data_IF_073960723343
#
_entry.id   IF_073960723343
#
_cell.length_a   1.000
_cell.length_b   1.000
_cell.length_c   1.000
_cell.angle_alpha   90.00
_cell.angle_beta   90.00
_cell.angle_gamma   90.00
#
_symmetry.space_group_name_H-M   'P 1'
#
loop_
_entity.id
_entity.type
_entity.pdbx_description
1 polymer ?
#
# COMPACT_ATOMS: atom_id res chain seq x y z
N UNK A 1 -4.07 -29.77 11.47
CA UNK A 1 -3.93 -28.57 12.27
C UNK A 1 -4.51 -28.35 13.60
N UNK A 2 -3.74 -27.82 14.55
CA UNK A 2 -4.20 -27.16 15.74
C UNK A 2 -4.53 -25.87 15.14
N UNK A 3 -5.90 -25.05 15.94
CA UNK A 3 -6.39 -23.66 16.14
C UNK A 3 -5.54 -23.25 17.12
N UNK A 4 -5.44 -21.68 15.64
CA UNK A 4 -4.24 -20.71 16.70
C UNK A 4 -5.72 -19.95 17.12
N UNK A 5 -5.53 -19.14 18.56
CA UNK A 5 -6.04 -17.98 18.95
C UNK A 5 -6.22 -16.76 18.13
N UNK A 6 -6.51 -15.91 18.46
CA UNK A 6 -7.24 -14.74 17.31
C UNK A 6 -5.33 -13.34 17.67
N UNK A 7 -4.90 -13.44 19.28
CA UNK A 7 -3.77 -12.64 19.19
C UNK A 7 -2.74 -13.46 18.60
N UNK A 8 -2.01 -14.38 18.77
CA UNK A 8 -1.44 -15.05 17.87
C UNK A 8 -1.18 -15.04 16.30
N UNK A 9 -2.68 -15.05 15.41
CA UNK A 9 -2.60 -14.88 14.75
C UNK A 9 -2.30 -13.49 14.12
N UNK A 10 -2.99 -12.50 14.87
CA UNK A 10 -2.85 -11.41 14.12
C UNK A 10 -1.73 -10.79 14.59
N UNK A 11 -0.93 -11.39 15.69
CA UNK A 11 0.79 -11.13 15.38
C UNK A 11 1.67 -11.97 13.87
N UNK A 12 1.17 -13.03 13.86
CA UNK A 12 1.83 -13.84 12.61
C UNK A 12 1.57 -12.82 11.65
N UNK A 13 0.23 -12.48 11.14
CA UNK A 13 -0.30 -11.73 10.34
C UNK A 13 0.78 -10.43 9.89
N UNK A 14 0.66 -9.83 11.13
CA UNK A 14 1.51 -8.85 11.01
C UNK A 14 2.99 -8.92 10.53
N UNK A 15 3.93 -9.63 11.24
CA UNK A 15 5.15 -10.36 10.68
C UNK A 15 5.02 -10.21 9.22
N UNK A 16 4.07 -11.14 8.79
CA UNK A 16 3.95 -11.54 7.48
C UNK A 16 3.96 -10.37 6.68
N UNK A 17 3.24 -9.33 6.63
CA UNK A 17 2.94 -8.22 6.19
C UNK A 17 4.44 -7.21 6.02
N UNK A 18 4.80 -7.17 7.23
CA UNK A 18 6.03 -6.59 7.20
C UNK A 18 7.29 -7.20 6.28
N UNK A 19 7.12 -8.38 6.51
CA UNK A 19 8.14 -8.85 5.66
C UNK A 19 7.93 -9.18 4.08
N UNK A 20 6.73 -9.15 3.59
CA UNK A 20 6.32 -8.73 2.32
C UNK A 20 6.29 -7.61 1.82
N UNK A 21 6.39 -6.28 2.56
CA UNK A 21 6.88 -5.12 2.38
C UNK A 21 7.84 -5.01 2.09
N UNK A 22 9.29 -5.44 3.10
CA UNK A 22 10.55 -5.21 3.31
C UNK A 22 10.77 -6.20 1.59
N UNK A 23 10.25 -6.77 1.49
CA UNK A 23 10.95 -7.94 -0.42
C UNK A 23 10.43 -7.03 -1.12
N UNK A 24 9.14 -6.36 -1.51
CA UNK A 24 8.92 -5.28 -2.34
C UNK A 24 9.73 -4.32 -1.94
N UNK A 25 9.91 -3.54 -1.29
CA UNK A 25 11.13 -2.30 -1.39
C UNK A 25 12.59 -2.41 -1.99
N UNK A 26 12.74 -4.05 -1.35
CA UNK A 26 14.07 -4.41 -1.59
C UNK A 26 14.00 -4.43 -3.40
N UNK A 27 12.63 -4.98 -3.54
CA UNK A 27 12.63 -5.19 -5.45
C UNK A 27 12.07 -3.78 -6.16
N UNK A 28 11.82 -3.11 -5.63
CA UNK A 28 10.97 -1.99 -6.20
C UNK A 28 12.45 -0.79 -6.57
N UNK A 29 13.57 -1.32 -6.02
CA UNK A 29 14.51 -0.43 -5.78
C UNK A 29 14.47 0.83 -5.98
N UNK A 30 14.99 2.22 -6.05
CA UNK A 30 15.22 3.67 -5.80
C UNK A 30 13.88 4.55 -6.67
N UNK A 31 13.51 3.44 -8.08
CA UNK A 31 13.10 4.32 -8.98
C UNK A 31 11.51 3.32 -9.06
N UNK A 32 10.20 4.24 -8.52
CA UNK A 32 9.26 3.41 -8.54
C UNK A 32 7.70 4.97 -8.28
N UNK A 33 6.92 4.51 -8.81
CA UNK A 33 5.90 5.46 -8.56
C UNK A 33 4.76 4.66 -7.77
N UNK A 34 4.21 5.64 -7.52
CA UNK A 34 2.45 5.28 -6.84
C UNK A 34 1.53 5.16 -7.49
N UNK A 35 0.49 4.07 -7.34
CA UNK A 35 -0.77 4.15 -7.76
C UNK A 35 -1.83 3.65 -7.29
N UNK A 36 -2.97 4.65 -7.26
CA UNK A 36 -4.24 4.82 -6.31
C UNK A 36 -5.13 4.26 -6.96
N UNK A 37 -5.96 3.25 -6.17
CA UNK A 37 -7.34 2.98 -6.60
C UNK A 37 -8.01 3.22 -5.14
N UNK A 38 -9.41 4.08 -5.07
CA UNK A 38 -9.84 4.06 -3.78
C UNK A 38 -11.30 3.58 -4.58
N UNK A 39 -12.11 3.25 -3.63
CA UNK A 39 -13.59 2.78 -3.88
C UNK A 39 -14.40 2.80 -2.62
N UNK A 40 -15.68 3.07 -2.74
CA UNK A 40 -16.74 3.24 -1.91
C UNK A 40 -17.51 1.43 -1.82
N UNK A 41 -17.65 1.25 -0.33
CA UNK A 41 -18.99 -0.01 -0.43
C UNK A 41 -19.48 0.57 0.72
N UNK A 42 -20.49 0.73 0.40
CA UNK A 42 -21.73 1.28 1.86
C UNK A 42 -21.06 2.44 2.16
N UNK A 43 -20.90 2.47 3.61
CA UNK A 43 -20.53 3.71 4.02
C UNK A 43 -18.99 3.88 4.17
N UNK A 44 -18.32 2.47 3.69
CA UNK A 44 -16.72 2.85 3.56
C UNK A 44 -16.19 3.44 2.69
N UNK A 45 -15.30 4.40 2.83
CA UNK A 45 -14.35 4.42 1.44
C UNK A 45 -13.10 3.89 1.66
N UNK A 46 -12.85 3.24 0.55
CA UNK A 46 -11.34 2.41 0.76
C UNK A 46 -9.97 2.87 -0.38
N UNK A 47 -8.90 3.25 -0.08
CA UNK A 47 -7.88 3.44 -0.73
C UNK A 47 -7.02 2.38 -0.65
N UNK A 48 -6.27 1.46 -1.86
CA UNK A 48 -5.17 0.87 -1.86
C UNK A 48 -4.22 1.71 -2.81
N UNK A 49 -3.26 1.56 -2.26
CA UNK A 49 -1.49 1.69 -2.50
C UNK A 49 -0.40 1.35 -2.94
N UNK A 50 -0.33 1.11 -4.26
CA UNK A 50 0.72 0.26 -4.95
C UNK A 50 1.78 1.03 -5.17
N UNK A 51 3.08 0.06 -5.24
CA UNK A 51 4.15 0.91 -5.85
C UNK A 51 3.98 -0.15 -7.15
N UNK A 52 4.65 1.20 -8.01
CA UNK A 52 4.48 0.82 -9.79
C UNK A 52 6.23 0.93 -10.13
N UNK A 53 6.59 0.25 -10.42
CA UNK A 53 8.13 0.30 -10.84
C UNK A 53 8.38 -0.94 -12.19
N UNK A 54 9.38 -0.77 -12.95
CA UNK A 54 9.97 -1.54 -13.94
C UNK A 54 10.87 -2.60 -13.61
N UNK A 55 11.15 -4.16 -13.42
CA UNK A 55 11.64 -4.71 -13.23
C UNK A 55 12.49 -5.77 -14.50
N UNK A 56 13.42 -5.84 -14.70
CA UNK A 56 13.70 -6.74 -15.86
C UNK A 56 13.11 -6.19 -17.26
N UNK A 57 12.33 -5.15 -17.82
CA UNK A 57 12.15 -4.41 -18.75
C UNK A 57 10.61 -4.55 -18.62
N UNK A 58 10.10 -5.40 -17.55
CA UNK A 58 8.37 -5.27 -17.33
C UNK A 58 7.96 -4.29 -16.25
N UNK A 59 6.69 -3.72 -16.18
CA UNK A 59 6.23 -3.06 -15.40
C UNK A 59 5.71 -4.14 -14.78
N UNK A 60 5.94 -3.82 -13.15
CA UNK A 60 5.34 -4.55 -11.88
C UNK A 60 4.38 -3.65 -11.05
N UNK A 61 3.58 -4.21 -10.71
CA UNK A 61 3.05 -3.57 -9.85
C UNK A 61 2.71 -4.43 -8.57
N UNK A 62 2.68 -3.87 -7.63
CA UNK A 62 2.68 -4.27 -5.89
C UNK A 62 1.75 -3.73 -4.91
N UNK A 63 0.82 -4.26 -4.16
CA UNK A 63 0.16 -3.49 -3.57
C UNK A 63 1.39 -3.50 -2.47
N UNK A 64 1.12 -2.01 -1.44
CA UNK A 64 1.54 -1.63 -0.56
C UNK A 64 0.50 -1.11 0.44
N UNK A 65 -0.60 -0.69 0.52
CA UNK A 65 -1.48 -1.13 1.98
C UNK A 65 -2.80 -0.85 0.69
N UNK A 66 -3.66 -1.47 1.65
CA UNK A 66 -4.94 -1.38 1.87
C UNK A 66 -5.87 -0.78 2.72
N UNK A 67 -6.56 -0.06 3.41
CA UNK A 67 -6.93 0.79 4.40
C UNK A 67 -8.46 1.34 4.01
N UNK A 68 -9.22 1.34 5.11
CA UNK A 68 -10.06 2.38 5.31
C UNK A 68 -9.80 3.61 5.08
N UNK A 69 -9.84 5.03 4.61
CA UNK A 69 -10.12 5.88 5.12
C UNK A 69 -11.29 6.32 6.06
N UNK A 70 -10.59 6.25 7.35
CA UNK A 70 -11.55 6.83 8.54
C UNK A 70 -11.77 8.29 8.87
N UNK A 71 -11.11 9.08 8.20
CA UNK A 71 -10.71 10.52 8.23
C UNK A 71 -11.50 11.29 7.32
N UNK A 72 -12.08 10.88 6.53
CA UNK A 72 -12.80 11.51 5.12
C UNK A 72 -11.71 11.44 4.16
N UNK A 73 -12.52 11.80 2.86
CA UNK A 73 -12.28 11.61 1.61
C UNK A 73 -11.24 13.31 1.34
N UNK A 74 -11.06 13.66 2.13
CA UNK A 74 -9.97 15.42 1.58
C UNK A 74 -8.65 15.01 1.00
N UNK A 75 -8.13 15.71 0.64
CA UNK A 75 -6.87 15.93 0.05
C UNK A 75 -5.54 15.65 0.81
N UNK A 76 -5.95 16.42 2.49
CA UNK A 76 -5.25 15.99 3.69
C UNK A 76 -5.40 14.50 4.05
N UNK A 77 -6.43 14.29 4.33
CA UNK A 77 -6.54 12.57 4.13
C UNK A 77 -5.84 11.46 3.93
N UNK A 78 -5.67 12.04 2.70
CA UNK A 78 -5.45 11.16 1.64
C UNK A 78 -3.49 11.13 1.70
N UNK A 79 -3.03 12.51 1.76
CA UNK A 79 -1.65 12.77 1.98
C UNK A 79 -1.26 12.08 3.13
N UNK A 80 -2.12 12.42 4.08
CA UNK A 80 -1.40 11.43 6.06
C UNK A 80 -1.72 9.82 5.64
N UNK A 81 -2.41 9.65 4.22
CA UNK A 81 -2.09 7.93 4.65
C UNK A 81 -1.26 7.16 3.35
N UNK A 82 -0.70 8.85 2.67
CA UNK A 82 0.54 8.29 1.81
C UNK A 82 1.87 7.80 2.62
N UNK A 83 1.82 9.07 3.53
CA UNK A 83 2.77 9.58 4.29
C UNK A 83 3.30 8.12 5.13
N UNK A 84 2.04 7.82 5.61
CA UNK A 84 2.09 6.41 6.66
C UNK A 84 3.07 5.00 5.26
N UNK A 85 2.31 4.85 4.22
CA UNK A 85 3.11 3.72 3.63
C UNK A 85 4.34 4.57 3.39
N UNK A 86 4.64 5.59 3.22
CA UNK A 86 5.80 5.84 2.56
C UNK A 86 7.13 5.01 4.06
N UNK A 87 6.92 5.94 5.04
CA UNK A 87 7.55 5.84 5.91
C UNK A 87 7.27 4.04 6.44
N UNK A 88 6.47 3.64 6.25
CA UNK A 88 6.18 1.78 6.28
C UNK A 88 7.27 1.46 5.26
N UNK A 89 7.58 1.86 4.39
CA UNK A 89 8.44 1.13 3.11
C UNK A 89 9.76 1.92 3.31
N UNK A 90 10.15 2.79 4.63
CA UNK A 90 11.68 3.40 4.49
C UNK A 90 12.06 3.98 2.99
N UNK A 91 11.24 5.08 2.29
CA UNK A 91 11.36 5.35 0.95
C UNK A 91 10.59 6.03 0.87
N UNK A 92 11.49 7.53 0.56
CA UNK A 92 11.55 8.59 0.00
C UNK A 92 11.37 8.67 -1.61
N UNK A 93 10.12 8.72 -2.33
CA UNK A 93 9.67 8.18 -4.20
C UNK A 93 10.35 9.69 -4.42
N UNK A 94 11.46 9.68 -5.28
CA UNK A 94 12.06 10.81 -5.88
C UNK A 94 11.44 11.22 -7.13
N UNK A 95 10.56 10.53 -7.85
CA UNK A 95 9.40 10.70 -8.62
C UNK A 95 8.53 9.72 -8.16
N UNK A 96 7.47 10.77 -7.36
CA UNK A 96 6.16 10.25 -8.11
C UNK A 96 5.36 10.79 -8.60
N UNK A 97 5.00 9.55 -9.83
CA UNK A 97 4.04 9.97 -10.89
C UNK A 97 2.58 9.41 -10.39
N UNK A 98 1.83 10.09 -10.00
CA UNK A 98 0.42 9.76 -9.39
C UNK A 98 -0.33 9.39 -10.81
N UNK A 99 -0.48 7.95 -10.48
CA UNK A 99 -1.81 7.66 -11.61
C UNK A 99 -2.84 6.84 -10.72
N UNK A 100 -4.31 8.00 -11.33
CA UNK A 100 -5.55 7.30 -10.44
C UNK A 100 -6.26 6.71 -11.70
N UNK A 101 -6.49 5.61 -11.19
CA UNK A 101 -7.13 4.53 -11.82
C UNK A 101 -8.70 4.65 -11.50
N UNK A 102 -9.67 5.52 -12.13
CA UNK A 102 -11.03 5.58 -11.87
C UNK A 102 -11.39 4.31 -12.55
N UNK A 103 -12.23 3.61 -11.91
CA UNK A 103 -12.98 2.24 -12.44
C UNK A 103 -14.22 2.95 -12.11
N UNK A 104 -14.22 3.39 -13.82
CA UNK A 104 -15.85 4.00 -13.98
C UNK A 104 -16.80 2.71 -14.86
#
# INVERSE_FOLDING_TARGET
MKPTTVNPLKLNMSYTALAIVHMIAKEMGTSFSLMFNSWTSHSLHFLAIYAVYVLNGERCQRPLSFSPMEDGQTAEAHLEHIASVSDFTRKTSIWCGFLWRTIV
#
